data_IF_012757848499
#
_entry.id   IF_012757848499
#
_cell.length_a   1.000
_cell.length_b   1.000
_cell.length_c   1.000
_cell.angle_alpha   90.00
_cell.angle_beta   90.00
_cell.angle_gamma   90.00
#
_symmetry.space_group_name_H-M   'P 1'
#
loop_
_entity.id
_entity.type
_entity.pdbx_description
1 polymer ?
#
# COMPACT_ATOMS: atom_id res chain seq x y z
N UNK A 1 -46.88 -28.16 -50.45
CA UNK A 1 -46.47 -27.92 -48.85
C UNK A 1 -45.90 -27.01 -48.85
N UNK A 2 -46.02 -25.72 -48.06
CA UNK A 2 -45.93 -24.47 -48.39
C UNK A 2 -45.21 -24.21 -46.89
N UNK A 3 -44.06 -23.34 -46.95
CA UNK A 3 -43.44 -23.10 -46.04
C UNK A 3 -43.38 -23.05 -44.17
N UNK A 4 -42.85 -23.86 -43.59
CA UNK A 4 -42.93 -23.59 -42.24
C UNK A 4 -41.52 -23.76 -41.69
N UNK A 5 -40.53 -22.32 -42.06
CA UNK A 5 -39.33 -22.02 -41.95
C UNK A 5 -39.34 -20.45 -41.50
N UNK A 6 -38.87 -19.73 -40.44
CA UNK A 6 -38.56 -18.96 -40.30
C UNK A 6 -39.72 -17.51 -39.64
N UNK A 7 -40.47 -17.64 -38.90
CA UNK A 7 -40.61 -16.36 -38.13
C UNK A 7 -40.16 -16.22 -36.90
N UNK A 8 -39.12 -16.33 -36.24
CA UNK A 8 -38.87 -15.89 -34.95
C UNK A 8 -39.75 -14.64 -34.55
N UNK A 9 -40.57 -14.08 -34.09
CA UNK A 9 -41.48 -13.54 -34.18
C UNK A 9 -40.47 -12.26 -33.43
N UNK A 10 -40.43 -11.09 -33.55
CA UNK A 10 -39.07 -9.80 -33.31
C UNK A 10 -39.23 -9.94 -31.51
N UNK A 11 -40.49 -10.01 -31.04
CA UNK A 11 -40.55 -10.42 -29.42
C UNK A 11 -39.89 -11.21 -28.73
N UNK A 12 -39.38 -12.22 -29.84
CA UNK A 12 -39.04 -13.20 -28.93
C UNK A 12 -36.84 -13.16 -28.74
N UNK A 13 -36.82 -12.39 -29.73
CA UNK A 13 -35.57 -11.91 -30.05
C UNK A 13 -35.06 -11.03 -28.85
N UNK A 14 -36.23 -9.71 -29.18
CA UNK A 14 -35.90 -8.80 -28.23
C UNK A 14 -35.95 -9.29 -26.40
N UNK A 15 -36.50 -10.19 -26.22
CA UNK A 15 -36.85 -10.73 -24.80
C UNK A 15 -35.22 -11.30 -24.67
N UNK A 16 -35.04 -12.07 -25.79
CA UNK A 16 -32.92 -12.88 -24.93
C UNK A 16 -32.13 -11.82 -25.07
N UNK A 17 -31.91 -11.34 -26.60
CA UNK A 17 -30.79 -9.85 -26.64
C UNK A 17 -30.84 -8.73 -25.36
N UNK A 18 -32.58 -8.19 -25.14
CA UNK A 18 -32.64 -7.53 -24.00
C UNK A 18 -32.29 -8.27 -22.89
N UNK A 19 -32.46 -9.47 -22.81
CA UNK A 19 -32.26 -9.98 -21.01
C UNK A 19 -30.49 -10.25 -21.07
N UNK A 20 -29.84 -10.73 -22.43
CA UNK A 20 -28.39 -10.50 -22.40
C UNK A 20 -27.51 -9.20 -21.83
N UNK A 21 -28.33 -8.06 -22.62
CA UNK A 21 -27.68 -6.88 -22.09
C UNK A 21 -27.90 -6.15 -20.98
N UNK A 22 -29.39 -6.57 -20.04
CA UNK A 22 -29.50 -6.14 -18.34
C UNK A 22 -28.22 -7.22 -18.27
N UNK A 23 -28.02 -8.42 -18.24
CA UNK A 23 -26.86 -8.84 -17.43
C UNK A 23 -25.81 -8.43 -17.89
N UNK A 24 -24.98 -7.93 -18.86
CA UNK A 24 -23.69 -7.65 -19.01
C UNK A 24 -24.18 -6.08 -18.66
N UNK A 25 -25.07 -5.13 -18.57
CA UNK A 25 -25.04 -4.06 -18.08
C UNK A 25 -24.73 -4.14 -16.43
N UNK A 26 -25.28 -4.81 -16.11
CA UNK A 26 -25.24 -5.29 -14.77
C UNK A 26 -23.78 -5.89 -14.02
N UNK A 27 -23.51 -6.50 -14.91
CA UNK A 27 -22.30 -7.17 -14.46
C UNK A 27 -21.08 -5.50 -14.93
N UNK A 28 -21.42 -5.16 -15.92
CA UNK A 28 -20.50 -3.84 -15.45
C UNK A 28 -20.40 -2.91 -14.77
N UNK A 29 -21.56 -2.89 -14.10
CA UNK A 29 -22.07 -1.89 -13.27
C UNK A 29 -21.38 -2.65 -11.57
N UNK A 30 -21.48 -4.02 -11.92
CA UNK A 30 -20.50 -4.69 -10.65
C UNK A 30 -19.43 -4.59 -10.29
N UNK A 31 -18.63 -4.39 -11.33
CA UNK A 31 -17.18 -4.44 -11.78
C UNK A 31 -16.59 -2.95 -11.36
N UNK A 32 -17.64 -2.23 -12.14
CA UNK A 32 -17.15 -0.49 -11.64
C UNK A 32 -17.20 0.12 -9.98
N UNK A 33 -18.26 -1.10 -8.98
CA UNK A 33 -18.54 -0.95 -8.03
C UNK A 33 -17.70 -1.12 -7.07
N UNK A 34 -17.49 -2.26 -7.73
CA UNK A 34 -15.83 -3.03 -6.89
C UNK A 34 -14.90 -2.27 -7.07
N UNK A 35 -14.27 -1.78 -8.28
CA UNK A 35 -13.33 -1.14 -8.59
C UNK A 35 -13.65 0.22 -7.18
N UNK A 36 -14.75 1.17 -7.74
CA UNK A 36 -14.85 1.92 -6.87
C UNK A 36 -14.33 1.75 -5.17
N UNK A 37 -14.84 0.49 -4.73
CA UNK A 37 -14.82 -0.07 -3.02
C UNK A 37 -13.31 -0.53 -3.23
N UNK A 38 -12.47 -0.55 -3.74
CA UNK A 38 -11.09 -0.81 -4.13
C UNK A 38 -10.35 0.35 -3.91
N UNK A 39 -10.79 1.44 -5.07
CA UNK A 39 -9.98 2.78 -4.92
C UNK A 39 -10.25 3.65 -3.55
N UNK A 40 -11.38 2.88 -2.53
CA UNK A 40 -11.50 3.86 -1.28
C UNK A 40 -10.66 2.60 -0.26
N UNK A 41 -10.81 1.99 -0.51
CA UNK A 41 -9.48 1.17 0.52
C UNK A 41 -8.45 1.31 0.22
N UNK A 42 -8.10 1.44 -1.05
CA UNK A 42 -6.59 1.79 -1.22
C UNK A 42 -6.43 3.37 -0.93
N UNK A 43 -7.05 4.27 -1.45
CA UNK A 43 -7.02 5.39 -1.03
C UNK A 43 -6.73 6.12 0.28
N UNK A 44 -7.46 5.37 1.45
CA UNK A 44 -7.69 5.09 2.93
C UNK A 44 -6.07 3.99 3.69
N UNK A 45 -5.48 3.53 2.63
CA UNK A 45 -4.14 2.46 3.06
C UNK A 45 -3.37 3.89 3.02
N UNK A 46 -3.31 4.28 2.08
CA UNK A 46 -2.40 5.69 1.50
C UNK A 46 -2.73 7.13 2.08
N UNK A 47 -3.81 6.71 3.76
CA UNK A 47 -3.90 8.53 4.12
C UNK A 47 -4.39 9.28 3.22
N UNK A 48 -5.03 9.01 2.15
CA UNK A 48 -6.04 9.83 1.41
C UNK A 48 -7.31 9.65 1.92
N UNK A 49 -8.55 10.71 2.31
CA UNK A 49 -9.78 10.63 1.75
C UNK A 49 -10.10 9.62 1.15
N UNK A 50 -10.94 8.07 1.85
CA UNK A 50 -11.27 7.52 0.52
C UNK A 50 -12.51 8.02 0.33
N UNK A 51 -13.74 8.45 0.95
CA UNK A 51 -14.50 8.96 0.42
C UNK A 51 -14.80 9.92 -1.00
N UNK A 52 -13.52 11.15 -0.51
CA UNK A 52 -13.60 12.25 -1.69
C UNK A 52 -13.01 11.21 -2.88
N UNK A 53 -12.39 10.19 -2.40
CA UNK A 53 -11.84 9.39 -3.99
C UNK A 53 -12.74 8.61 -4.27
N UNK A 54 -13.62 7.72 -3.94
CA UNK A 54 -14.53 7.03 -4.07
C UNK A 54 -15.58 7.71 -4.87
N UNK A 55 -15.96 9.16 -4.29
CA UNK A 55 -16.78 9.86 -5.06
C UNK A 55 -16.70 10.19 -6.63
N UNK A 56 -15.15 10.76 -6.65
CA UNK A 56 -14.50 11.35 -7.56
C UNK A 56 -14.70 10.35 -8.87
N UNK A 57 -14.25 8.77 -8.71
CA UNK A 57 -14.52 8.18 -9.23
C UNK A 57 -15.89 7.12 -9.99
N UNK A 58 -16.95 7.66 -8.65
CA UNK A 58 -18.42 6.92 -9.20
C UNK A 58 -18.43 8.27 -10.36
N UNK A 59 -18.67 9.74 -10.08
CA UNK A 59 -18.85 10.38 -10.59
C UNK A 59 -18.21 10.99 -11.84
N UNK A 60 -17.07 10.21 -12.00
CA UNK A 60 -16.24 10.52 -13.47
C UNK A 60 -16.19 9.50 -13.96
N UNK A 61 -16.35 8.75 -13.55
CA UNK A 61 -15.78 6.68 -13.85
C UNK A 61 -14.45 6.49 -14.40
N UNK A 62 -14.30 5.94 -15.43
CA UNK A 62 -13.05 5.90 -16.15
C UNK A 62 -11.91 6.91 -15.76
N UNK A 63 -12.57 8.59 -16.03
CA UNK A 63 -11.43 9.90 -15.79
C UNK A 63 -11.25 9.98 -14.43
N UNK A 64 -11.61 9.59 -13.75
CA UNK A 64 -11.52 9.58 -11.99
C UNK A 64 -10.20 8.42 -12.38
N UNK A 65 -10.81 7.53 -12.35
CA UNK A 65 -9.87 5.79 -12.65
C UNK A 65 -8.57 6.34 -12.76
N UNK A 66 -8.06 7.37 -13.63
CA UNK A 66 -6.91 7.48 -14.64
C UNK A 66 -6.41 8.96 -13.51
N UNK A 67 -7.23 9.40 -13.05
CA UNK A 67 -6.72 10.70 -12.28
C UNK A 67 -5.79 9.74 -11.09
N UNK A 68 -6.83 8.90 -10.27
CA UNK A 68 -6.67 8.39 -9.00
C UNK A 68 -5.19 7.57 -9.10
N UNK A 69 -4.92 6.61 -10.52
CA UNK A 69 -3.95 5.91 -10.54
C UNK A 69 -2.65 6.94 -10.86
N UNK A 70 -2.74 8.28 -11.39
CA UNK A 70 -2.15 9.28 -11.51
C UNK A 70 -1.07 9.25 -10.04
N UNK A 71 -2.35 10.05 -9.32
CA UNK A 71 -1.74 10.74 -8.21
C UNK A 71 -1.37 9.70 -7.03
N UNK A 72 -1.94 8.27 -6.89
CA UNK A 72 -1.40 6.63 -6.84
C UNK A 72 -0.13 6.65 -6.72
N UNK A 73 0.27 7.06 -7.68
CA UNK A 73 1.63 6.54 -7.72
C UNK A 73 2.82 7.60 -6.87
N UNK A 74 2.44 8.69 -7.03
CA UNK A 74 3.74 9.31 -5.93
C UNK A 74 3.29 8.80 -4.31
N UNK A 75 2.35 8.44 -3.80
CA UNK A 75 2.01 7.71 -2.89
C UNK A 75 1.81 6.83 -2.67
N UNK A 76 3.49 6.33 -1.23
CA UNK A 76 3.93 4.81 -0.77
C UNK A 76 2.35 4.66 0.41
N UNK A 77 2.54 3.10 0.31
CA UNK A 77 1.34 2.44 1.48
C UNK A 77 1.73 3.01 2.59
N UNK A 78 0.72 3.47 3.43
CA UNK A 78 0.85 3.49 4.65
C UNK A 78 0.98 2.47 6.12
N UNK A 79 1.97 1.83 6.70
CA UNK A 79 1.89 1.62 7.34
C UNK A 79 0.26 1.49 8.69
N UNK A 80 -0.30 0.45 9.07
CA UNK A 80 -1.07 0.77 10.11
C UNK A 80 -1.08 1.48 11.09
N UNK A 81 -1.79 2.57 11.65
CA UNK A 81 -1.25 3.39 12.39
C UNK A 81 -1.14 4.98 12.67
N UNK A 82 -0.61 5.04 10.76
CA UNK A 82 0.28 6.10 10.96
C UNK A 82 -0.99 6.96 10.34
N UNK A 83 -1.06 8.37 11.57
CA UNK A 83 -2.02 9.16 11.28
C UNK A 83 -1.06 10.50 10.64
N UNK A 84 -1.65 10.70 9.28
CA UNK A 84 -1.54 12.03 8.43
C UNK A 84 -2.07 13.45 9.24
N UNK A 85 -1.55 13.53 10.26
CA UNK A 85 -1.90 14.75 11.00
C UNK A 85 -0.82 15.64 11.37
N UNK A 86 0.03 15.73 11.05
CA UNK A 86 1.22 16.33 10.89
C UNK A 86 2.33 16.67 9.69
N UNK A 87 1.68 17.66 8.85
CA UNK A 87 2.50 18.40 7.92
C UNK A 87 3.60 19.01 8.33
N UNK A 88 4.85 18.59 8.76
CA UNK A 88 5.82 19.64 9.85
C UNK A 88 6.70 19.63 8.57
N UNK A 89 6.42 21.46 8.87
CA UNK A 89 7.21 22.40 7.45
C UNK A 89 8.89 22.09 7.59
N UNK A 90 9.51 21.91 6.67
CA UNK A 90 10.63 21.86 6.48
C UNK A 90 11.85 20.99 7.21
N UNK A 91 11.78 19.92 7.24
CA UNK A 91 13.22 19.08 7.52
C UNK A 91 13.16 18.02 6.51
N UNK A 92 14.24 18.33 5.53
CA UNK A 92 14.58 17.02 5.26
C UNK A 92 15.37 15.83 5.85
N UNK A 93 15.34 14.73 5.56
CA UNK A 93 15.72 13.95 6.94
C UNK A 93 16.90 14.03 7.37
N UNK A 94 17.70 14.52 8.40
CA UNK A 94 18.57 14.75 8.72
C UNK A 94 19.56 13.25 8.94
N UNK A 95 20.36 13.23 8.22
CA UNK A 95 21.23 11.79 8.35
C UNK A 95 21.28 11.46 10.27
N UNK A 96 20.89 10.56 10.96
CA UNK A 96 21.06 10.40 12.01
C UNK A 96 22.60 10.83 12.58
N UNK A 97 23.00 11.60 13.61
CA UNK A 97 23.64 12.58 14.07
C UNK A 97 24.96 11.29 14.28
N UNK A 98 26.16 11.64 13.84
CA UNK A 98 28.01 10.66 14.06
C UNK A 98 27.60 10.46 15.65
N UNK A 99 27.72 8.50 16.02
CA UNK A 99 27.69 8.80 17.65
C UNK A 99 28.60 9.60 18.46
N UNK A 100 27.65 10.25 19.41
CA UNK A 100 28.26 11.32 20.03
C UNK A 100 30.13 10.91 20.17
N UNK A 101 31.44 11.54 20.22
CA UNK A 101 32.57 11.12 20.11
C UNK A 101 32.66 10.99 22.06
N UNK A 102 33.55 9.71 22.06
CA UNK A 102 33.17 9.40 23.73
C UNK A 102 33.47 10.92 24.83
N UNK A 103 33.67 11.29 25.22
CA UNK A 103 34.15 12.02 26.20
C UNK A 103 36.14 11.54 26.74
N UNK A 104 36.46 12.89 26.23
CA UNK A 104 37.80 12.46 26.45
C UNK A 104 38.47 12.43 28.27
N UNK A 105 38.82 11.16 28.30
CA UNK A 105 39.17 10.82 29.58
C UNK A 105 39.33 9.87 29.65
N UNK A 106 37.95 8.46 29.22
CA UNK A 106 38.46 7.02 29.94
C UNK A 106 39.71 6.37 28.69
N UNK A 107 40.12 5.70 29.84
CA UNK A 107 41.63 5.03 29.25
C UNK A 107 40.83 3.77 28.29
N UNK A 108 40.99 3.47 27.46
CA UNK A 108 40.11 2.43 26.74
C UNK A 108 41.45 1.03 27.49
N UNK A 109 41.00 0.35 28.85
CA UNK A 109 41.32 -0.61 28.72
C UNK A 109 40.75 -1.81 27.99
N UNK A 110 41.02 -2.29 27.00
CA UNK A 110 40.21 -3.31 26.02
C UNK A 110 40.88 -4.60 26.99
N UNK A 111 40.02 -5.50 27.46
CA UNK A 111 40.75 -6.87 28.01
C UNK A 111 40.14 -7.71 27.05
N UNK A 112 41.41 -8.86 26.79
CA UNK A 112 41.37 -9.41 25.37
C UNK A 112 40.74 -10.40 25.77
N UNK A 113 39.12 -11.09 24.96
CA UNK A 113 38.45 -12.24 25.07
C UNK A 113 39.62 -13.73 25.35
N UNK A 114 39.58 -14.14 26.53
CA UNK A 114 40.53 -15.64 26.28
C UNK A 114 40.52 -16.75 25.51
N UNK A 115 39.17 -16.83 25.03
CA UNK A 115 38.43 -17.64 23.83
C UNK A 115 38.68 -17.15 22.78
N UNK A 116 38.66 -16.64 22.29
CA UNK A 116 38.38 -15.81 20.66
C UNK A 116 39.68 -14.79 20.28
N UNK A 117 40.34 -14.30 21.80
CA UNK A 117 40.91 -13.38 20.50
C UNK A 117 40.59 -11.96 20.56
N UNK A 118 39.24 -11.62 20.48
CA UNK A 118 38.85 -10.16 20.32
C UNK A 118 38.78 -9.28 21.27
N UNK A 119 39.18 -7.98 21.13
CA UNK A 119 39.37 -6.96 22.29
C UNK A 119 37.46 -6.71 22.91
N UNK A 120 37.39 -6.53 24.23
CA UNK A 120 36.50 -6.42 24.55
C UNK A 120 36.06 -4.91 25.54
N UNK A 121 35.00 -4.42 25.73
CA UNK A 121 35.01 -2.79 26.20
C UNK A 121 34.40 -3.31 27.69
N UNK A 122 35.17 -2.93 28.78
CA UNK A 122 34.95 -2.99 29.79
C UNK A 122 33.43 -2.87 30.04
N UNK A 123 32.84 -4.39 31.00
CA UNK A 123 31.62 -4.31 31.93
C UNK A 123 30.54 -5.08 30.75
N UNK A 124 31.06 -5.74 29.95
CA UNK A 124 30.33 -6.86 29.31
C UNK A 124 30.25 -7.94 29.91
N UNK A 125 29.30 -8.90 30.22
CA UNK A 125 29.15 -10.20 30.87
C UNK A 125 29.62 -11.39 29.93
N UNK A 126 29.57 -11.17 28.60
CA UNK A 126 29.61 -12.21 27.87
C UNK A 126 30.47 -11.67 26.19
N UNK A 127 31.00 -12.29 25.47
CA UNK A 127 32.06 -11.73 24.55
C UNK A 127 30.66 -11.71 22.75
N UNK A 128 30.47 -10.56 22.56
CA UNK A 128 29.87 -10.57 21.48
C UNK A 128 30.25 -11.67 20.43
N UNK A 129 31.94 -12.07 19.98
CA UNK A 129 31.98 -12.44 18.75
C UNK A 129 32.04 -14.21 19.19
N UNK A 130 32.54 -14.60 20.39
CA UNK A 130 32.09 -16.12 20.41
C UNK A 130 31.35 -16.73 21.42
N UNK A 131 30.04 -15.77 22.47
CA UNK A 131 29.67 -16.16 23.14
C UNK A 131 29.94 -16.93 24.46
N UNK A 132 31.65 -16.95 24.51
CA UNK A 132 32.14 -17.43 25.87
C UNK A 132 31.69 -16.24 26.88
N UNK A 133 31.40 -16.23 28.27
CA UNK A 133 31.56 -15.83 29.72
C UNK A 133 32.71 -14.99 29.69
N UNK A 134 33.28 -13.88 29.87
CA UNK A 134 34.50 -13.06 30.51
C UNK A 134 34.75 -12.58 31.45
#
# INVERSE_FOLDING_TARGET
MAFSAGMLTPFQIDLFLGGAICFVVIGLWIIFLLIAIWVYRDAESRGMSGVLWLLVVLLTGIIGLIIYLVVRSDRPVMPAGYQPGYQYPGYAPQAPPPPAAPPPGTPAVTTTCRNCGSPLQPGVAFCPRCGAKV
#
